data_IF_464644429709
#
_entry.id   IF_464644429709
#
_cell.length_a   1.000
_cell.length_b   1.000
_cell.length_c   1.000
_cell.angle_alpha   90.00
_cell.angle_beta   90.00
_cell.angle_gamma   90.00
#
_symmetry.space_group_name_H-M   'P 1'
#
loop_
_entity.id
_entity.type
_entity.pdbx_description
1 polymer ?
#
# COMPACT_ATOMS: atom_id res chain seq x y z
N UNK A 1 -16.52 4.93 22.82
CA UNK A 1 -15.03 3.59 22.18
C UNK A 1 -14.75 5.05 21.22
N UNK A 2 -14.01 5.20 21.22
CA UNK A 2 -12.83 5.87 19.64
C UNK A 2 -12.57 4.70 19.03
N UNK A 3 -13.26 4.58 17.39
CA UNK A 3 -12.99 3.73 16.77
C UNK A 3 -11.46 3.90 16.19
N UNK A 4 -10.66 2.90 16.44
CA UNK A 4 -9.10 2.85 16.10
C UNK A 4 -8.93 2.77 14.97
N UNK A 5 -9.34 3.47 13.90
CA UNK A 5 -9.61 3.52 12.31
C UNK A 5 -8.29 4.55 11.93
N UNK A 6 -7.46 4.09 11.31
CA UNK A 6 -6.26 4.13 10.35
C UNK A 6 -6.93 4.63 9.07
N UNK A 7 -6.65 5.86 8.76
CA UNK A 7 -7.10 5.72 7.08
C UNK A 7 -5.63 6.31 6.45
N UNK A 8 -5.28 5.48 5.08
CA UNK A 8 -4.07 5.44 4.55
C UNK A 8 -4.86 6.34 3.06
N UNK A 9 -4.05 7.25 2.78
CA UNK A 9 -4.35 7.60 1.58
C UNK A 9 -2.98 7.49 0.48
N UNK A 10 -3.52 7.26 -0.83
CA UNK A 10 -2.54 7.22 -1.57
C UNK A 10 -1.67 8.72 -1.81
N UNK A 11 -0.48 8.22 -1.15
CA UNK A 11 0.88 9.39 -1.89
C UNK A 11 0.91 10.62 -2.98
N UNK A 12 0.45 11.62 -3.17
CA UNK A 12 0.04 12.55 -3.68
C UNK A 12 1.65 12.81 -4.88
N UNK A 13 2.62 12.67 -3.78
CA UNK A 13 4.23 12.69 -4.10
C UNK A 13 4.57 11.37 -4.81
N UNK A 14 4.16 9.89 -4.86
CA UNK A 14 4.13 8.72 -5.28
C UNK A 14 4.17 9.08 -6.96
N UNK A 15 2.89 9.66 -7.27
CA UNK A 15 2.21 10.24 -8.78
C UNK A 15 3.23 10.91 -9.02
N UNK A 16 4.15 12.23 -8.79
CA UNK A 16 4.87 13.38 -9.31
C UNK A 16 6.16 12.41 -9.26
N UNK A 17 6.93 11.69 -8.66
CA UNK A 17 7.47 10.67 -8.57
C UNK A 17 7.51 9.66 -10.36
N UNK A 18 6.50 9.05 -10.35
CA UNK A 18 6.48 8.06 -11.76
C UNK A 18 6.35 9.00 -12.83
N UNK A 19 5.68 10.73 -12.66
CA UNK A 19 5.67 11.59 -13.67
C UNK A 19 7.25 12.33 -14.31
N UNK A 20 8.33 12.54 -12.78
CA UNK A 20 9.42 12.61 -13.35
C UNK A 20 10.64 12.14 -13.59
N UNK A 21 10.03 9.98 -13.17
CA UNK A 21 11.24 9.50 -13.57
C UNK A 21 10.64 9.04 -15.78
N UNK A 22 9.48 9.20 -16.22
CA UNK A 22 8.80 9.25 -16.93
C UNK A 22 9.32 10.14 -18.38
N UNK A 23 9.37 11.30 -17.65
CA UNK A 23 9.99 12.80 -17.86
C UNK A 23 11.57 12.52 -18.27
N UNK A 24 12.22 12.06 -17.15
CA UNK A 24 13.44 11.95 -17.37
C UNK A 24 13.93 10.78 -18.41
N UNK A 25 13.56 9.88 -18.81
CA UNK A 25 13.44 8.72 -19.51
C UNK A 25 13.22 9.43 -21.45
N UNK A 26 12.43 10.04 -21.12
CA UNK A 26 11.82 11.22 -22.40
C UNK A 26 13.26 12.18 -22.40
N UNK A 27 13.56 12.91 -21.51
CA UNK A 27 14.97 13.88 -21.79
C UNK A 27 16.08 12.93 -21.90
N UNK A 28 16.39 11.64 -21.71
CA UNK A 28 17.50 10.73 -22.19
C UNK A 28 17.64 10.07 -23.31
N UNK A 29 16.33 10.21 -23.82
CA UNK A 29 15.66 9.44 -25.37
C UNK A 29 16.07 10.69 -26.28
N UNK A 30 15.31 12.08 -25.92
CA UNK A 30 15.05 12.86 -27.27
C UNK A 30 16.17 13.19 -28.23
N UNK A 31 17.12 13.40 -26.71
CA UNK A 31 18.96 13.75 -28.00
C UNK A 31 18.82 12.70 -29.06
N UNK A 32 18.89 11.61 -28.98
CA UNK A 32 19.44 10.02 -29.86
C UNK A 32 18.87 10.54 -31.39
N UNK A 33 19.66 10.23 -31.98
CA UNK A 33 19.23 10.00 -34.19
C UNK A 33 18.27 9.01 -34.00
N UNK A 34 17.55 8.66 -33.67
CA UNK A 34 16.17 7.68 -33.77
C UNK A 34 15.49 8.22 -34.71
N UNK A 35 14.31 7.45 -34.88
CA UNK A 35 13.38 8.09 -36.05
C UNK A 35 12.51 8.40 -34.74
N UNK A 36 11.41 9.49 -34.70
CA UNK A 36 10.42 9.84 -33.94
C UNK A 36 9.46 8.72 -33.74
N UNK A 37 9.37 7.59 -34.30
CA UNK A 37 8.25 6.91 -33.87
C UNK A 37 9.06 5.72 -32.93
N UNK A 38 10.13 5.58 -32.99
CA UNK A 38 11.06 4.59 -32.41
C UNK A 38 11.08 5.60 -30.73
N UNK A 39 11.18 6.84 -30.91
CA UNK A 39 11.78 7.74 -29.48
C UNK A 39 10.09 7.56 -29.07
N UNK A 40 8.96 7.67 -29.60
CA UNK A 40 7.78 7.87 -28.89
C UNK A 40 6.85 6.28 -28.81
N UNK A 41 8.01 5.27 -28.97
CA UNK A 41 7.16 4.06 -28.90
C UNK A 41 8.25 3.38 -27.11
N UNK A 42 9.24 3.90 -26.97
CA UNK A 42 10.02 3.46 -26.18
C UNK A 42 9.53 4.37 -24.79
N UNK A 43 9.13 5.86 -25.08
CA UNK A 43 8.14 6.23 -24.12
C UNK A 43 7.46 5.72 -23.66
N UNK A 44 6.60 5.22 -24.85
CA UNK A 44 5.55 4.86 -24.49
C UNK A 44 5.47 3.36 -23.38
N UNK A 45 6.25 2.73 -24.11
CA UNK A 45 6.52 1.26 -23.09
C UNK A 45 7.11 1.80 -21.95
N UNK A 46 8.35 2.41 -21.72
CA UNK A 46 9.09 2.92 -20.37
C UNK A 46 7.56 3.68 -19.82
N UNK A 47 6.53 4.68 -20.01
CA UNK A 47 5.65 4.62 -18.57
C UNK A 47 4.66 3.87 -18.46
N UNK A 48 4.22 2.60 -19.23
CA UNK A 48 3.91 1.37 -19.44
C UNK A 48 4.26 0.69 -17.82
N UNK A 49 5.43 0.46 -17.78
CA UNK A 49 6.40 -0.07 -16.88
C UNK A 49 6.47 0.57 -16.00
N UNK A 50 6.69 1.88 -16.12
CA UNK A 50 6.82 2.31 -14.69
C UNK A 50 4.83 1.87 -13.87
N UNK A 51 4.44 2.48 -14.76
CA UNK A 51 2.85 2.20 -14.43
C UNK A 51 2.24 1.21 -13.52
N UNK A 52 2.96 0.19 -14.55
CA UNK A 52 2.87 -1.56 -14.06
C UNK A 52 3.56 -1.70 -12.82
N UNK A 53 5.09 -1.48 -12.45
CA UNK A 53 5.50 -1.51 -11.52
C UNK A 53 4.60 -0.63 -10.15
N UNK A 54 4.50 0.42 -10.03
CA UNK A 54 3.48 1.09 -9.22
C UNK A 54 2.56 0.31 -8.80
N UNK A 55 1.51 -0.52 -10.08
CA UNK A 55 0.45 -0.88 -9.44
C UNK A 55 0.56 -2.23 -8.86
N UNK A 56 1.99 -2.90 -9.22
CA UNK A 56 2.23 -4.30 -8.53
C UNK A 56 3.11 -3.76 -7.41
N UNK A 57 3.58 -3.09 -6.49
CA UNK A 57 4.28 -2.26 -5.41
C UNK A 57 3.33 -1.50 -4.61
N UNK A 58 2.26 -0.74 -5.34
CA UNK A 58 1.25 0.00 -3.78
C UNK A 58 0.07 -0.42 -3.93
N UNK A 59 0.17 -2.47 -4.17
CA UNK A 59 -0.96 -3.40 -4.02
C UNK A 59 -2.38 -2.86 -3.14
N UNK A 60 -2.62 -1.54 -3.49
CA UNK A 60 -3.69 -0.64 -2.88
C UNK A 60 -5.16 -0.76 -3.80
N UNK A 61 -4.88 -0.53 -4.50
CA UNK A 61 -5.77 -0.67 -6.00
C UNK A 61 -7.02 0.19 -5.64
N UNK A 62 -7.11 0.87 -4.99
CA UNK A 62 -7.78 2.40 -4.63
C UNK A 62 -6.85 3.42 -3.97
N UNK A 63 -7.81 4.11 -4.27
CA UNK A 63 -6.97 5.90 -3.66
C UNK A 63 -7.06 5.71 -1.97
N UNK A 64 -7.41 4.97 -1.67
CA UNK A 64 -7.79 5.06 -0.10
C UNK A 64 -7.83 3.16 0.66
N UNK A 65 -7.23 3.29 1.98
CA UNK A 65 -7.38 1.98 2.42
C UNK A 65 -7.58 2.61 3.78
N UNK A 66 -8.94 1.57 4.62
CA UNK A 66 -8.82 1.71 5.92
C UNK A 66 -8.83 0.91 6.49
N UNK A 67 -7.81 0.90 7.81
CA UNK A 67 -7.49 -0.36 8.65
C UNK A 67 -8.10 0.04 9.93
N UNK A 68 -8.89 -0.92 10.55
CA UNK A 68 -9.54 -1.39 11.62
C UNK A 68 -8.22 -1.75 12.33
N UNK A 69 -8.36 -1.67 13.48
CA UNK A 69 -7.20 -1.71 14.77
C UNK A 69 -8.37 -2.27 15.93
N UNK A 70 -9.19 -1.86 16.02
CA UNK A 70 -10.36 -2.49 16.79
C UNK A 70 -10.72 -3.65 17.19
N UNK A 71 -10.24 -4.40 18.33
CA UNK A 71 -10.48 -5.29 19.10
C UNK A 71 -9.56 -6.67 18.64
N UNK A 72 -9.93 -8.04 19.28
CA UNK A 72 -8.91 -9.07 18.69
C UNK A 72 -8.74 -8.94 17.42
N UNK A 73 -9.54 -8.68 16.89
CA UNK A 73 -8.86 -9.43 15.17
C UNK A 73 -8.87 -7.74 14.28
N UNK A 74 -7.63 -7.46 13.82
CA UNK A 74 -7.47 -6.28 12.75
C UNK A 74 -8.06 -6.87 11.51
N UNK A 75 -8.68 -5.28 10.73
CA UNK A 75 -9.31 -5.57 9.19
C UNK A 75 -8.86 -4.63 8.47
N UNK A 76 -8.82 -4.79 7.19
CA UNK A 76 -8.03 -3.91 6.46
C UNK A 76 -9.66 -3.74 4.80
N UNK A 77 -9.83 -2.58 4.60
CA UNK A 77 -10.42 -2.54 2.93
C UNK A 77 -10.30 -0.98 2.26
N UNK A 78 -10.77 -1.36 1.52
CA UNK A 78 -11.11 0.14 0.45
C UNK A 78 -12.32 0.72 0.44
N UNK A 79 -13.23 0.31 1.29
CA UNK A 79 -14.26 0.76 1.80
C UNK A 79 -14.82 0.20 3.13
N UNK A 80 -15.08 1.23 4.08
CA UNK A 80 -15.83 0.85 5.15
C UNK A 80 -16.44 -0.41 5.95
N UNK A 81 -17.10 -0.76 4.25
CA UNK A 81 -18.69 -1.79 4.68
C UNK A 81 -18.25 -2.86 4.25
N UNK A 82 -16.88 -2.66 3.13
CA UNK A 82 -15.96 -4.47 2.60
C UNK A 82 -14.89 -4.72 3.66
N UNK A 83 -14.47 -4.67 4.80
CA UNK A 83 -13.03 -4.62 5.64
C UNK A 83 -13.07 -6.36 5.51
N UNK A 84 -12.17 -6.62 5.56
CA UNK A 84 -11.77 -8.68 5.80
C UNK A 84 -10.49 -8.45 6.63
N UNK A 85 -10.88 -9.48 7.58
CA UNK A 85 -9.61 -9.61 8.30
C UNK A 85 -8.35 -10.00 7.88
N UNK A 86 -7.28 -9.30 8.81
CA UNK A 86 -5.79 -9.36 8.27
C UNK A 86 -5.55 -11.02 8.95
N UNK A 87 -4.72 -11.67 8.26
CA UNK A 87 -4.41 -13.23 8.50
C UNK A 87 -3.13 -13.06 8.62
N UNK A 88 -2.56 -12.11 7.96
CA UNK A 88 -1.05 -12.07 8.25
C UNK A 88 -0.49 -10.86 7.84
N UNK A 89 0.99 -10.85 8.47
CA UNK A 89 1.62 -9.26 8.11
C UNK A 89 2.97 -9.39 8.17
N UNK A 90 3.48 -8.89 7.24
CA UNK A 90 5.22 -8.64 7.00
C UNK A 90 5.67 -7.22 6.97
N UNK A 91 6.24 -7.07 7.83
CA UNK A 91 6.65 -5.70 8.15
C UNK A 91 7.83 -5.45 7.75
N UNK A 92 8.35 -4.46 6.07
CA UNK A 92 9.39 -4.24 5.90
C UNK A 92 10.33 -2.88 5.76
N UNK A 93 9.45 -2.24 6.41
CA UNK A 93 10.54 -0.77 7.22
C UNK A 93 9.61 -0.14 8.17
N UNK A 94 9.98 0.09 9.44
CA UNK A 94 8.97 0.75 10.19
C UNK A 94 10.46 1.85 11.08
N UNK A 95 10.02 2.88 10.49
CA UNK A 95 10.44 4.03 11.02
C UNK A 95 10.33 5.13 11.67
N UNK A 96 10.41 6.40 12.03
CA UNK A 96 9.83 7.54 12.40
C UNK A 96 8.74 8.27 11.61
N UNK A 97 9.15 8.06 10.30
CA UNK A 97 8.42 8.63 9.17
C UNK A 97 7.83 8.08 7.89
N UNK A 98 7.99 6.87 8.15
CA UNK A 98 7.86 5.89 7.09
C UNK A 98 7.43 4.40 7.85
N UNK A 99 6.56 4.11 7.26
CA UNK A 99 6.06 2.77 7.52
C UNK A 99 5.72 2.18 6.54
N UNK A 100 6.24 0.91 5.81
CA UNK A 100 5.98 0.01 4.99
C UNK A 100 5.79 -1.24 5.62
N UNK A 101 4.49 -1.72 5.16
CA UNK A 101 3.44 -2.96 5.21
C UNK A 101 3.09 -3.80 4.59
N UNK A 102 3.28 -4.71 4.31
CA UNK A 102 2.10 -5.72 3.94
C UNK A 102 1.31 -6.48 4.44
N UNK A 103 0.04 -6.46 4.70
CA UNK A 103 -1.13 -6.97 5.52
C UNK A 103 -1.43 -8.37 4.12
N UNK A 104 -2.17 -9.17 4.20
CA UNK A 104 -2.60 -10.15 3.75
C UNK A 104 -4.33 -10.71 4.44
N UNK A 105 -5.03 -10.58 3.45
CA UNK A 105 -6.09 -11.01 4.11
C UNK A 105 -6.59 -12.66 3.41
N UNK A 106 -8.25 -13.19 3.49
CA UNK A 106 -8.14 -14.00 2.70
C UNK A 106 -8.44 -14.11 1.29
N UNK A 107 -8.57 -13.15 0.35
CA UNK A 107 -9.08 -12.48 -0.84
C UNK A 107 -7.70 -11.91 -1.34
N UNK A 108 -7.24 -10.88 -0.51
CA UNK A 108 -6.05 -10.17 -1.14
C UNK A 108 -4.82 -9.72 -0.66
N UNK A 109 -4.14 -9.40 -1.24
CA UNK A 109 -2.58 -8.42 -0.46
C UNK A 109 -2.11 -7.13 -0.46
N UNK A 110 -2.82 -6.23 0.93
CA UNK A 110 -2.61 -5.24 0.27
C UNK A 110 -1.21 -4.39 0.87
N UNK A 111 -0.59 -3.57 0.51
CA UNK A 111 0.84 -3.05 0.74
C UNK A 111 1.03 -1.77 1.16
N UNK A 112 1.20 -1.38 2.27
CA UNK A 112 0.38 -0.18 2.67
C UNK A 112 1.93 0.85 2.64
N UNK A 113 1.82 1.79 2.60
CA UNK A 113 3.12 3.02 2.71
C UNK A 113 1.92 3.64 3.74
N UNK A 114 2.56 4.10 4.53
CA UNK A 114 2.11 4.84 6.00
C UNK A 114 3.08 6.45 5.71
N UNK A 115 3.08 7.56 5.73
CA UNK A 115 3.74 8.55 6.14
C UNK A 115 2.85 9.85 6.67
N UNK A 116 3.55 10.57 7.29
CA UNK A 116 2.79 11.80 7.90
C UNK A 116 1.53 12.49 6.80
N UNK A 117 2.58 12.28 5.39
CA UNK A 117 1.57 13.39 4.16
C UNK A 117 0.22 12.34 3.64
N UNK A 118 0.18 11.65 4.08
CA UNK A 118 -0.90 9.95 3.64
C UNK A 118 -1.89 9.54 5.19
N UNK A 119 -1.27 9.94 5.69
CA UNK A 119 -1.69 8.96 6.96
C UNK A 119 -1.80 10.13 7.97
N UNK A 120 -3.05 10.32 8.84
CA UNK A 120 -2.68 10.68 10.12
C UNK A 120 -1.90 10.62 11.23
N UNK A 121 -1.38 11.75 11.90
CA UNK A 121 0.01 11.68 13.13
C UNK A 121 -0.30 10.37 13.85
N UNK A 122 -1.79 10.88 14.28
CA UNK A 122 -2.55 9.50 15.89
C UNK A 122 -2.49 8.25 14.56
N UNK A 123 -3.04 8.25 13.26
CA UNK A 123 -3.68 6.95 12.79
C UNK A 123 -1.84 6.64 12.49
N UNK A 124 -0.89 6.94 11.95
CA UNK A 124 0.30 6.64 11.97
C UNK A 124 0.95 5.94 13.07
N UNK A 125 1.24 6.45 14.43
CA UNK A 125 0.77 5.78 15.80
C UNK A 125 0.69 4.95 15.99
N UNK A 126 -0.85 4.80 15.97
CA UNK A 126 -1.63 3.23 16.34
C UNK A 126 -1.01 2.27 15.64
N UNK A 127 -0.72 2.62 13.59
CA UNK A 127 -0.50 1.84 12.91
C UNK A 127 0.75 0.83 13.98
N UNK A 128 1.68 2.26 14.12
CA UNK A 128 3.14 1.20 14.25
C UNK A 128 2.93 0.47 15.68
N UNK A 129 2.73 1.16 16.30
CA UNK A 129 1.83 0.68 18.01
C UNK A 129 1.61 -0.83 17.85
N UNK A 130 0.48 -1.12 16.70
CA UNK A 130 -0.17 -2.35 16.38
C UNK A 130 1.35 -3.21 15.91
N UNK A 131 2.05 -3.26 15.14
CA UNK A 131 2.61 -3.62 14.19
C UNK A 131 3.79 -4.00 15.15
N UNK A 132 4.31 -3.20 16.15
CA UNK A 132 5.38 -3.63 17.53
C UNK A 132 4.96 -4.67 18.31
N UNK A 133 3.25 -5.21 18.31
CA UNK A 133 3.22 -6.22 18.93
C UNK A 133 2.89 -7.50 18.63
N UNK A 134 3.06 -8.44 19.09
CA UNK A 134 2.70 -10.12 18.91
C UNK A 134 1.37 -9.74 18.18
N UNK A 135 1.68 -10.40 16.43
CA UNK A 135 0.52 -10.54 15.83
C UNK A 135 -0.25 -11.81 16.27
N UNK A 136 -1.47 -11.88 16.88
CA UNK A 136 -2.26 -12.77 16.62
C UNK A 136 -3.33 -13.03 15.37
N UNK A 137 -3.15 -14.06 14.42
CA UNK A 137 -3.74 -14.06 13.69
C UNK A 137 -5.11 -14.61 14.30
N UNK A 138 -6.12 -13.98 13.30
CA UNK A 138 -7.59 -14.53 13.62
C UNK A 138 -7.50 -15.67 13.16
N UNK A 139 -7.19 -17.38 13.56
CA UNK A 139 -7.51 -18.55 13.45
C UNK A 139 -8.67 -18.60 13.12
N UNK A 140 -9.13 -19.47 12.61
CA UNK A 140 -11.22 -19.99 12.68
C UNK A 140 -11.30 -20.44 13.99
N UNK A 141 -12.15 -19.66 14.71
CA UNK A 141 -12.41 -20.28 16.36
C UNK A 141 -12.79 -21.93 16.56
N UNK A 142 -11.61 -22.52 17.21
CA UNK A 142 -11.91 -24.10 16.64
C UNK A 142 -12.91 -24.54 17.48
N UNK A 143 -13.48 -25.03 16.14
CA UNK A 143 -14.21 -25.93 15.88
C UNK A 143 -13.90 -27.00 17.64
N UNK A 144 -14.86 -26.87 18.11
CA UNK A 144 -14.79 -28.01 19.36
C UNK A 144 -14.74 -29.24 18.88
N UNK A 145 -14.00 -30.22 19.29
CA UNK A 145 -14.27 -31.59 18.89
C UNK A 145 -15.17 -32.05 20.39
N UNK A 146 -15.91 -32.23 19.53
CA UNK A 146 -16.92 -33.64 20.65
C UNK A 146 -16.23 -34.50 20.86
N UNK A 147 -15.65 -35.20 22.13
CA UNK A 147 -15.43 -36.20 22.93
C UNK A 147 -16.31 -37.49 22.29
#
# INVERSE_FOLDING_TARGET
>A
MQSQLVKVSKDPMHRAYIASLVMLIAFLVWPIQWPLQLKLFLIVISAMFVWMADHLTNGLGADEAFIDLEGNVAKIGTRLDAMEPIIDRSVKILTENLTHVTLRTKRKRYTVWATERNCTEEGLWLLRHWLIQPFKPSGPSGGNCPE
#
